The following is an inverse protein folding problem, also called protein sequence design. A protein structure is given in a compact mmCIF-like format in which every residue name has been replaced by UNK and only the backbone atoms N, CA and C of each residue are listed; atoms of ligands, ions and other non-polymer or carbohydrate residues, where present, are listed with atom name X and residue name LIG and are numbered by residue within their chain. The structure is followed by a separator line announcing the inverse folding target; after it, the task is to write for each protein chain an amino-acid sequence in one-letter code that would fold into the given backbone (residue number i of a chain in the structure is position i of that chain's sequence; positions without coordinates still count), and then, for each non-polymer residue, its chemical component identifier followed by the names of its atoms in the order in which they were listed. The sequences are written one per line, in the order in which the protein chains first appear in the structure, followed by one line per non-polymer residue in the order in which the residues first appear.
data_IF_379045549286
#
_entry.id   IF_379045549286
#
_cell.length_a   1.000
_cell.length_b   1.000
_cell.length_c   1.000
_cell.angle_alpha   90.00
_cell.angle_beta   90.00
_cell.angle_gamma   90.00
#
_symmetry.space_group_name_H-M   'P 1'
#
loop_
_entity.id
_entity.type
_entity.pdbx_description
1 polymer ?
#
# COMPACT_ATOMS: atom_id res chain seq x y z
N UNK A 1 14.31 2.70 18.68
CA UNK A 1 14.39 3.13 17.63
C UNK A 1 15.74 2.59 16.31
N UNK A 2 16.82 2.18 16.72
CA UNK A 2 17.59 1.19 16.28
C UNK A 2 16.90 0.18 15.21
N UNK A 3 16.37 -0.92 15.88
CA UNK A 3 15.71 -2.02 15.69
C UNK A 3 14.60 -1.73 14.38
N UNK A 4 13.82 -0.53 14.31
CA UNK A 4 12.90 0.10 13.55
C UNK A 4 13.59 0.40 11.97
N UNK A 5 14.89 1.16 12.46
CA UNK A 5 15.35 1.42 11.03
C UNK A 5 15.85 0.65 10.16
N UNK A 6 16.65 -0.54 11.12
CA UNK A 6 17.47 -1.76 10.50
C UNK A 6 16.32 -2.42 9.40
N UNK A 7 14.73 -2.46 10.34
CA UNK A 7 13.79 -3.35 9.74
C UNK A 7 13.28 -2.70 8.60
N UNK A 8 13.42 -1.05 8.69
CA UNK A 8 12.68 -0.63 7.65
C UNK A 8 13.44 -0.52 6.11
N UNK A 9 14.95 -0.44 6.30
CA UNK A 9 15.96 -0.62 5.43
C UNK A 9 15.97 -1.93 4.91
N UNK A 10 15.71 -3.31 5.61
CA UNK A 10 15.45 -4.45 5.00
C UNK A 10 13.86 -4.60 4.00
N UNK A 11 13.23 -4.12 4.52
CA UNK A 11 12.29 -4.23 4.08
C UNK A 11 12.30 -3.39 2.71
N UNK A 12 13.17 -1.93 2.72
CA UNK A 12 13.13 -1.15 1.59
C UNK A 12 13.53 -2.30 0.47
N UNK A 13 15.22 -2.48 1.04
CA UNK A 13 15.75 -3.35 -0.06
C UNK A 13 15.19 -4.81 -0.91
N UNK A 14 14.39 -5.35 -0.04
CA UNK A 14 13.51 -6.75 -0.64
C UNK A 14 12.73 -6.25 -1.20
N UNK A 15 11.87 -5.06 -1.50
CA UNK A 15 10.68 -4.47 -2.14
C UNK A 15 11.66 -4.13 -3.48
N UNK A 16 12.82 -3.13 -3.16
CA UNK A 16 13.38 -2.61 -4.57
C UNK A 16 13.94 -4.10 -5.43
N UNK A 17 14.17 -5.51 -4.38
CA UNK A 17 15.21 -6.47 -4.91
C UNK A 17 14.44 -7.09 -6.04
N UNK A 18 13.41 -7.39 -5.25
CA UNK A 18 11.95 -7.75 -6.06
C UNK A 18 10.95 -6.90 -7.16
N UNK A 19 11.24 -5.76 -6.98
CA UNK A 19 10.79 -4.97 -8.45
C UNK A 19 11.75 -5.02 -9.59
N UNK A 20 12.84 -5.00 -9.64
CA UNK A 20 14.20 -5.13 -10.22
C UNK A 20 14.44 -6.81 -10.49
N UNK A 21 13.41 -7.27 -9.96
CA UNK A 21 14.15 -8.48 -10.13
C UNK A 21 15.20 -9.03 -9.89
N UNK A 22 15.99 -8.39 -8.92
CA UNK A 22 17.44 -9.15 -8.58
C UNK A 22 17.97 -10.10 -8.01
N UNK A 23 18.45 -11.35 -8.02
CA UNK A 23 18.26 -12.34 -7.30
C UNK A 23 19.41 -11.96 -5.78
N UNK A 24 18.40 -12.13 -4.36
CA UNK A 24 19.43 -11.53 -3.26
C UNK A 24 20.45 -12.70 -3.31
N UNK A 25 20.52 -13.95 -3.72
CA UNK A 25 21.39 -14.88 -3.75
C UNK A 25 22.75 -14.66 -2.98
N UNK A 26 23.51 -13.42 -4.02
CA UNK A 26 24.78 -13.11 -4.28
C UNK A 26 24.67 -11.85 -2.90
N UNK A 27 25.79 -11.59 -2.29
CA UNK A 27 26.45 -10.84 -1.73
C UNK A 27 26.48 -9.56 -2.11
N UNK A 28 27.07 -9.39 -3.50
CA UNK A 28 27.29 -8.02 -4.18
C UNK A 28 25.92 -7.31 -4.64
N UNK A 29 25.27 -8.27 -4.96
CA UNK A 29 23.41 -7.58 -5.26
C UNK A 29 23.24 -6.81 -4.05
N UNK A 30 23.28 -7.42 -3.02
CA UNK A 30 22.75 -6.50 -1.44
C UNK A 30 23.45 -5.78 -1.43
N UNK A 31 24.21 -5.10 -1.68
CA UNK A 31 25.12 -4.00 -1.74
C UNK A 31 24.87 -3.13 -2.55
N UNK A 32 24.77 -3.37 -3.96
CA UNK A 32 24.50 -2.80 -4.78
C UNK A 32 22.77 -1.86 -5.08
N UNK A 33 22.47 -2.74 -3.62
CA UNK A 33 20.61 -2.04 -2.99
C UNK A 33 20.91 -1.13 -2.18
N UNK A 34 21.52 -1.71 -1.06
CA UNK A 34 22.05 -1.02 0.27
C UNK A 34 22.59 0.18 0.14
N UNK A 35 23.54 0.31 -0.69
CA UNK A 35 24.29 1.54 -0.88
C UNK A 35 23.74 2.37 -1.06
N UNK A 36 23.07 2.75 -2.28
CA UNK A 36 22.25 3.64 -2.58
C UNK A 36 21.02 3.96 -1.22
N UNK A 37 20.30 3.37 -0.92
CA UNK A 37 19.28 3.31 0.20
C UNK A 37 20.05 4.35 1.44
N UNK A 38 21.43 3.87 1.70
CA UNK A 38 21.97 4.40 3.00
C UNK A 38 22.49 5.99 2.57
N UNK A 39 22.68 5.68 1.04
CA UNK A 39 23.35 7.44 0.29
C UNK A 39 22.18 8.49 0.88
N UNK A 40 21.07 7.53 0.24
CA UNK A 40 19.92 8.50 -0.01
C UNK A 40 19.37 8.91 1.47
N UNK A 41 19.35 7.89 2.28
CA UNK A 41 18.97 8.45 3.94
C UNK A 41 20.12 9.53 4.74
N UNK A 42 21.56 9.11 4.09
CA UNK A 42 22.70 10.38 4.47
C UNK A 42 22.45 11.74 3.56
N UNK A 43 22.02 11.35 2.52
CA UNK A 43 21.47 12.85 1.97
C UNK A 43 20.16 13.97 2.55
N UNK A 44 19.16 13.08 2.92
CA UNK A 44 18.19 12.99 3.65
C UNK A 44 18.48 13.70 4.87
N UNK A 45 19.70 13.73 5.52
CA UNK A 45 20.20 14.10 6.76
C UNK A 45 20.53 15.61 6.82
N UNK A 46 20.57 16.28 5.54
CA UNK A 46 21.13 17.52 5.18
C UNK A 46 19.82 18.03 4.80
N UNK A 47 18.92 17.56 4.72
CA UNK A 47 17.26 18.27 4.30
C UNK A 47 16.78 18.92 5.94
N UNK A 48 15.84 19.93 5.97
CA UNK A 48 15.15 20.33 6.93
C UNK A 48 14.39 19.77 7.68
N UNK A 49 14.52 19.00 8.44
CA UNK A 49 13.53 17.85 9.31
C UNK A 49 11.99 17.98 8.97
N UNK A 50 11.83 19.71 8.92
CA UNK A 50 10.57 19.83 9.27
C UNK A 50 9.88 19.40 7.52
N UNK A 51 10.12 19.56 6.67
CA UNK A 51 9.95 19.32 5.24
C UNK A 51 9.99 17.87 5.32
N UNK A 52 11.21 17.11 5.79
CA UNK A 52 11.18 15.88 5.34
C UNK A 52 9.46 14.98 6.80
N UNK A 53 9.68 15.22 7.93
CA UNK A 53 8.46 15.54 8.08
C UNK A 53 7.06 15.58 7.74
N UNK A 54 6.93 16.19 7.05
CA UNK A 54 5.59 16.61 6.24
C UNK A 54 5.17 15.59 4.97
N UNK A 55 6.21 15.49 4.47
CA UNK A 55 5.89 14.58 3.30
C UNK A 55 6.08 13.05 3.65
N UNK A 56 6.37 12.81 4.64
CA UNK A 56 6.58 11.26 5.59
C UNK A 56 5.08 11.44 5.96
N UNK A 57 4.23 12.54 6.66
CA UNK A 57 3.03 12.37 7.22
C UNK A 57 1.79 12.36 6.04
N UNK A 58 2.06 13.03 5.00
CA UNK A 58 1.49 12.84 3.54
C UNK A 58 1.75 11.46 2.62
N UNK A 59 3.34 11.32 2.70
CA UNK A 59 2.98 10.04 2.12
C UNK A 59 2.44 8.86 3.10
N UNK A 60 2.18 8.51 4.17
CA UNK A 60 1.56 7.75 5.21
C UNK A 60 0.07 7.87 5.00
N UNK A 61 -0.38 9.08 4.73
CA UNK A 61 -2.07 9.25 4.24
C UNK A 61 -2.29 9.01 3.04
N UNK A 62 -1.52 9.09 2.02
CA UNK A 62 -1.31 8.71 0.79
C UNK A 62 -2.14 6.88 0.87
N UNK A 63 -1.10 6.40 1.47
CA UNK A 63 -0.91 4.76 2.28
C UNK A 63 -1.92 4.32 2.59
N UNK A 64 -2.30 5.04 3.54
CA UNK A 64 -3.83 4.79 4.21
C UNK A 64 -5.18 4.52 3.43
N UNK A 65 -4.83 5.54 2.56
CA UNK A 65 -6.04 5.85 1.56
C UNK A 65 -6.17 4.83 0.41
N UNK A 66 -4.80 4.67 -0.03
CA UNK A 66 -4.70 3.39 -1.05
C UNK A 66 -5.05 2.03 -0.19
N UNK A 67 -5.04 1.65 1.02
CA UNK A 67 -5.00 0.38 1.67
C UNK A 67 -6.87 0.37 2.18
N UNK A 68 -7.38 1.47 2.38
CA UNK A 68 -8.77 1.65 2.39
C UNK A 68 -9.45 1.37 1.31
N UNK A 69 -8.87 1.67 -0.27
CA UNK A 69 -9.50 0.99 -1.06
C UNK A 69 -9.10 0.18 -1.96
N UNK A 70 -8.60 -0.25 -1.66
CA UNK A 70 -8.02 -2.03 -1.57
C UNK A 70 -8.86 -2.61 -0.58
N UNK A 71 -9.12 -2.44 0.67
CA UNK A 71 -9.87 -2.85 1.36
C UNK A 71 -11.53 -3.16 0.86
N UNK A 72 -12.05 -2.06 0.38
CA UNK A 72 -13.26 -1.62 -0.28
C UNK A 72 -13.49 -2.68 -1.24
N UNK A 73 -12.88 -2.41 -2.61
CA UNK A 73 -12.61 -3.66 -3.44
C UNK A 73 -12.58 -4.83 -2.58
N UNK A 74 -12.11 -5.68 -2.18
CA UNK A 74 -11.74 -6.56 -1.50
C UNK A 74 -13.24 -7.23 -0.49
N UNK A 75 -13.86 -6.08 -0.13
CA UNK A 75 -15.25 -6.00 0.95
C UNK A 75 -16.22 -6.44 -0.13
N UNK A 76 -16.38 -5.58 -1.26
CA UNK A 76 -17.41 -5.73 -2.12
C UNK A 76 -17.42 -6.57 -2.79
N UNK A 77 -15.83 -7.11 -3.52
CA UNK A 77 -15.94 -9.11 -4.07
C UNK A 77 -16.63 -9.92 -3.46
N UNK A 78 -16.59 -9.52 -1.90
CA UNK A 78 -16.73 -10.77 -0.89
C UNK A 78 -18.62 -10.52 -0.41
N UNK A 79 -19.35 -9.60 -1.24
CA UNK A 79 -20.88 -9.15 -1.17
C UNK A 79 -20.94 -8.13 0.54
N UNK A 80 -19.69 -8.25 0.87
CA UNK A 80 -19.77 -8.09 2.58
C UNK A 80 -19.80 -6.63 2.82
N UNK A 81 -20.16 -5.73 3.82
CA UNK A 81 -20.07 -4.35 3.93
C UNK A 81 -19.32 -3.63 3.88
N UNK A 82 -19.00 -3.39 2.36
CA UNK A 82 -17.75 -2.77 1.75
C UNK A 82 -17.74 -1.19 1.98
N UNK A 83 -19.40 -1.10 2.21
CA UNK A 83 -19.27 1.23 3.20
C UNK A 83 -18.75 1.17 3.89
N UNK A 84 -18.15 0.25 5.33
CA UNK A 84 -17.22 0.69 6.06
C UNK A 84 -15.87 1.06 5.48
N UNK A 85 -15.40 0.44 4.53
CA UNK A 85 -13.93 0.82 4.15
C UNK A 85 -13.83 1.89 2.96
N UNK A 86 -15.23 2.08 2.17
CA UNK A 86 -15.31 2.90 1.11
C UNK A 86 -15.43 4.23 1.89
N UNK A 87 -16.05 4.79 3.06
CA UNK A 87 -16.22 6.18 3.30
C UNK A 87 -15.27 6.57 3.60
N UNK A 88 -14.29 5.72 4.88
CA UNK A 88 -13.00 6.58 5.20
C UNK A 88 -12.18 6.46 3.80
N UNK A 89 -12.18 5.83 3.20
CA UNK A 89 -11.25 5.96 1.67
C UNK A 89 -11.33 6.96 1.14
N UNK A 90 -12.74 7.57 0.56
CA UNK A 90 -13.21 9.18 0.05
C UNK A 90 -12.30 9.77 0.70
N UNK A 91 -13.39 9.63 2.33
CA UNK A 91 -12.73 11.15 2.87
C UNK A 91 -10.90 11.29 3.09
N UNK A 92 -10.29 10.09 2.73
CA UNK A 92 -8.88 10.16 3.11
C UNK A 92 -8.17 10.50 1.71
N UNK A 93 -8.97 10.29 0.40
CA UNK A 93 -8.41 10.92 -1.11
C UNK A 93 -8.45 12.07 -0.95
N UNK A 94 -9.98 12.89 -0.17
CA UNK A 94 -10.24 14.46 0.18
C UNK A 94 -9.24 14.79 0.61
N UNK A 95 -8.96 14.58 1.98
CA UNK A 95 -7.47 15.39 2.55
C UNK A 95 -5.94 14.83 2.61
N UNK A 96 -6.04 13.46 1.53
CA UNK A 96 -4.66 13.48 1.47
C UNK A 96 -4.18 14.57 -0.27
N UNK A 97 -5.43 14.96 -1.02
CA UNK A 97 -5.19 15.73 -1.97
C UNK A 97 -5.45 16.96 -1.94
N UNK A 98 -5.95 17.53 -1.18
CA UNK A 98 -6.52 18.84 -0.40
C UNK A 98 -4.43 19.39 0.24
N UNK A 99 -4.30 18.48 1.20
CA UNK A 99 -3.31 18.67 1.75
C UNK A 99 -1.93 18.85 0.50
N UNK A 100 -2.02 18.06 0.14
CA UNK A 100 -0.55 17.84 -0.95
C UNK A 100 -0.90 19.61 -2.21
N UNK A 101 -2.31 19.93 -2.33
CA UNK A 101 -2.32 20.67 -2.98
C UNK A 101 -2.19 22.57 -2.29
N UNK A 102 -2.43 22.25 -1.22
CA UNK A 102 -2.30 23.76 -0.11
C UNK A 102 -0.95 24.08 0.16
N UNK A 103 -0.24 22.75 1.25
CA UNK A 103 0.69 22.86 1.69
C UNK A 103 1.77 23.34 0.68
N UNK A 104 2.78 24.13 0.99
CA UNK A 104 4.19 25.02 0.88
C UNK A 104 5.03 24.23 0.08
N UNK A 105 4.94 23.22 0.60
CA UNK A 105 5.81 21.92 0.38
C UNK A 105 5.48 21.16 -0.54
N UNK A 106 3.87 21.26 -1.40
CA UNK A 106 3.32 20.72 -2.29
C UNK A 106 3.31 21.65 -3.70
N UNK A 107 2.08 22.34 -4.11
CA UNK A 107 1.92 23.20 -4.95
C UNK A 107 1.26 24.50 -4.70
N UNK A 108 1.50 24.59 -3.18
CA UNK A 108 1.40 25.81 -2.79
C UNK A 108 0.04 26.58 -2.93
N UNK A 109 -0.79 25.53 -3.35
CA UNK A 109 -2.28 26.03 -4.39
C UNK A 109 -2.96 27.20 -2.57
N UNK A 110 -3.62 28.39 -3.54
CA UNK A 110 -4.87 28.81 -2.78
C UNK A 110 -5.56 28.11 -1.95
N UNK A 111 -5.76 27.70 -0.69
CA UNK A 111 -6.60 26.72 0.15
C UNK A 111 -7.85 26.49 -0.39
N UNK A 112 -8.77 27.74 -1.04
CA UNK A 112 -10.29 27.32 -1.73
C UNK A 112 -10.06 26.44 -3.00
N UNK A 113 -9.09 26.55 -3.33
CA UNK A 113 -8.78 26.21 -4.72
C UNK A 113 -8.64 24.54 -4.58
N UNK A 114 -7.63 24.01 -3.57
CA UNK A 114 -6.83 22.78 -3.15
C UNK A 114 -7.80 22.42 -2.31
N UNK A 115 -8.71 22.95 -2.05
CA UNK A 115 -9.93 21.84 -1.41
C UNK A 115 -10.93 21.92 -2.10
N UNK A 116 -11.37 22.89 -3.16
CA UNK A 116 -12.50 22.29 -4.16
C UNK A 116 -11.68 21.08 -5.51
N UNK A 117 -10.88 21.17 -5.65
CA UNK A 117 -10.40 19.84 -6.35
C UNK A 117 -10.08 18.41 -5.60
N UNK A 118 -9.56 18.39 -4.19
CA UNK A 118 -9.26 17.52 -2.84
C UNK A 118 -11.23 17.27 -2.99
N UNK A 119 -12.34 17.71 -3.33
CA UNK A 119 -13.35 17.43 -3.18
C UNK A 119 -13.67 16.52 -4.18
N UNK A 120 -13.47 17.29 -5.25
CA UNK A 120 -13.61 16.64 -6.72
C UNK A 120 -12.79 15.44 -7.01
N UNK A 121 -11.70 15.37 -6.44
CA UNK A 121 -10.93 14.07 -6.73
C UNK A 121 -11.39 12.95 -5.76
N UNK A 122 -12.05 13.44 -4.89
CA UNK A 122 -12.88 12.79 -3.68
C UNK A 122 -14.07 11.98 -4.43
N UNK A 123 -14.63 13.31 -4.99
CA UNK A 123 -16.22 12.64 -5.57
C UNK A 123 -16.02 11.58 -6.89
N UNK A 124 -15.19 12.22 -7.41
CA UNK A 124 -14.53 11.05 -8.87
C UNK A 124 -13.96 10.03 -8.66
N UNK A 125 -13.53 9.71 -7.14
CA UNK A 125 -12.71 8.27 -7.47
C UNK A 125 -14.18 7.51 -6.69
N UNK A 126 -14.84 8.07 -5.59
CA UNK A 126 -16.25 7.43 -5.54
C UNK A 126 -17.26 7.39 -6.16
N UNK A 127 -17.35 7.91 -7.67
CA UNK A 127 -18.49 7.84 -8.93
C UNK A 127 -17.14 6.63 -9.53
N UNK A 128 -16.34 6.57 -9.59
CA UNK A 128 -15.74 5.32 -10.31
C UNK A 128 -15.56 4.11 -9.37
N UNK A 129 -15.28 4.30 -8.20
CA UNK A 129 -15.59 3.32 -7.52
C UNK A 129 -17.11 2.38 -7.78
N UNK A 130 -18.27 3.18 -7.19
CA UNK A 130 -19.54 2.55 -7.94
C UNK A 130 -19.74 2.46 -8.97
N UNK A 131 -19.52 2.94 -10.37
CA UNK A 131 -19.74 2.20 -11.68
C UNK A 131 -18.81 1.48 -11.58
N UNK A 132 -17.64 1.00 -10.72
CA UNK A 132 -16.91 -0.95 -10.92
C UNK A 132 -17.66 -1.49 -9.96
N UNK A 133 -18.84 -1.34 -8.99
CA UNK A 133 -19.00 -1.93 -8.43
C UNK A 133 -19.81 -2.97 -9.26
N UNK A 134 -20.89 -2.85 -9.71
CA UNK A 134 -21.56 -3.97 -10.53
C UNK A 134 -20.89 -4.69 -11.51
N UNK A 135 -19.32 -4.36 -11.62
CA UNK A 135 -18.71 -4.94 -12.77
C UNK A 135 -17.73 -6.34 -11.86
N UNK A 136 -17.45 -6.23 -10.10
CA UNK A 136 -16.92 -6.64 -9.55
C UNK A 136 -18.04 -8.39 -9.06
N UNK A 137 -17.56 -9.06 -9.93
CA UNK A 137 -18.44 -10.30 -9.95
C UNK A 137 -18.11 -10.44 -8.47
N UNK A 138 -19.31 -11.40 -7.43
CA UNK A 138 -18.62 -11.97 -5.78
C UNK A 138 -18.17 -12.91 -6.51
N UNK A 139 -16.92 -13.15 -6.03
CA UNK A 139 -15.75 -14.32 -6.22
C UNK A 139 -16.41 -15.66 -5.09
N UNK A 140 -17.21 -16.10 -6.33
CA UNK A 140 -17.60 -17.68 -5.35
C UNK A 140 -16.51 -18.17 -4.98
N UNK A 141 -16.85 -18.41 -3.39
CA UNK A 141 -16.07 -18.98 -2.38
C UNK A 141 -15.86 -20.31 -3.13
N UNK A 142 -14.61 -20.19 -3.62
CA UNK A 142 -14.16 -21.67 -3.92
C UNK A 142 -13.70 -22.33 -2.99
N UNK A 143 -14.15 -23.58 -2.25
CA UNK A 143 -14.02 -24.24 -1.65
C UNK A 143 -12.56 -24.45 -1.63
N UNK A 144 -12.39 -24.07 -0.33
CA UNK A 144 -11.09 -24.31 0.29
C UNK A 144 -10.17 -25.22 -0.65
N UNK A 145 -9.20 -25.20 -1.09
CA UNK A 145 -8.87 -26.34 -2.39
C UNK A 145 -8.42 -27.22 -1.05
N UNK A 146 -8.91 -28.13 -1.00
CA UNK A 146 -9.22 -29.26 -0.12
C UNK A 146 -7.84 -29.80 -0.25
N UNK A 147 -7.47 -29.74 1.41
CA UNK A 147 -5.88 -29.47 2.07
C UNK A 147 -6.05 -30.81 1.16
N UNK A 148 -4.35 -30.65 0.68
CA UNK A 148 -3.95 -32.02 0.02
C UNK A 148 -3.66 -32.96 1.09
N UNK A 149 -3.82 -34.58 0.91
CA UNK A 149 -4.16 -35.32 2.20
C UNK A 149 -2.63 -34.90 2.73
N UNK A 150 -2.53 -35.28 3.55
CA UNK A 150 -0.90 -34.89 4.42
C UNK A 150 -0.19 -36.01 3.97
N UNK A 151 1.23 -35.84 4.01
CA UNK A 151 1.78 -37.50 2.98
C UNK A 151 1.43 -38.62 4.22
N UNK A 152 1.46 -37.97 6.08
CA UNK A 152 1.04 -39.13 6.95
C UNK A 152 -0.31 -39.97 6.41
N UNK A 153 -0.99 -39.62 6.02
CA UNK A 153 -2.32 -39.88 5.06
C UNK A 153 -2.38 -40.80 4.45
N UNK A 154 -1.36 -40.26 3.31
CA UNK A 154 -1.15 -41.20 2.03
C UNK A 154 -0.34 -42.30 2.93
N UNK A 155 0.61 -42.18 4.20
CA UNK A 155 1.40 -43.37 4.57
C UNK A 155 0.80 -44.74 5.27
N UNK A 156 -0.17 -43.88 5.75
CA UNK A 156 -1.41 -44.74 6.31
C UNK A 156 -2.31 -46.08 5.41
N UNK A 157 -2.45 -45.26 4.23
CA UNK A 157 -3.09 -46.08 3.07
C UNK A 157 -2.33 -47.38 3.04
N UNK A 158 -1.11 -47.21 2.23
CA UNK A 158 0.16 -47.89 2.34
C UNK A 158 0.15 -49.28 3.11
N UNK A 159 0.01 -49.11 4.27
CA UNK A 159 0.53 -50.17 5.55
C UNK A 159 -0.64 -50.97 5.75
N UNK A 160 -2.49 -50.46 4.73
CA UNK A 160 -3.34 -51.66 4.82
C UNK A 160 -3.68 -52.74 4.00
N UNK A 161 -2.95 -52.82 2.82
CA UNK A 161 -2.61 -53.94 1.98
C UNK A 161 -1.87 -55.38 2.58
#
# INVERSE_FOLDING_TARGET
PITSGDTAFRVGRLILADYFRIPQTRIVNRYILAVPLFALSLALNFVNFAVIWRYFGWANQALAAVALWCGAVFLARRASRWWLAFVPAVFMTVVTTSYILVEDVGFGLNPRWGTIIGIVAGVASAAVFLWMLPKLEPEEDKPAMTAQPTDAERAGDSLAC
#
